data_IF_460607539680
#
_entry.id   IF_460607539680
#
_cell.length_a   1.000
_cell.length_b   1.000
_cell.length_c   1.000
_cell.angle_alpha   90.00
_cell.angle_beta   90.00
_cell.angle_gamma   90.00
#
_symmetry.space_group_name_H-M   'P 1'
#
loop_
_entity.id
_entity.type
_entity.pdbx_description
1 polymer ?
#
# COMPACT_ATOMS: atom_id res chain seq x y z
N UNK A 1 0.07 24.48 -14.84
CA UNK A 1 0.41 24.62 -13.35
C UNK A 1 1.65 23.25 -12.92
N UNK A 2 2.87 24.18 -12.70
CA UNK A 2 3.78 22.86 -12.13
C UNK A 2 3.51 22.43 -10.74
N UNK A 3 2.50 20.85 -10.53
CA UNK A 3 2.20 20.32 -9.80
C UNK A 3 3.10 19.78 -8.89
N UNK A 4 4.04 20.70 -7.87
CA UNK A 4 5.17 20.34 -7.23
C UNK A 4 4.96 19.80 -6.28
N UNK A 5 5.48 18.30 -6.09
CA UNK A 5 5.24 17.19 -4.98
C UNK A 5 5.11 17.88 -3.90
N UNK A 6 4.28 17.46 -2.66
CA UNK A 6 4.94 18.12 -1.02
C UNK A 6 5.79 17.59 -0.74
N UNK A 7 6.91 17.83 0.24
CA UNK A 7 8.14 17.17 1.00
C UNK A 7 7.04 16.06 1.96
N UNK A 8 7.61 14.93 2.43
CA UNK A 8 9.15 14.34 1.70
C UNK A 8 8.61 13.42 0.18
N UNK A 9 7.37 13.97 -0.54
CA UNK A 9 7.46 12.91 -1.29
C UNK A 9 7.59 13.65 -2.59
N UNK A 10 8.09 14.94 -3.03
CA UNK A 10 9.39 15.26 -3.88
C UNK A 10 10.99 14.40 -3.58
N UNK A 11 11.29 14.57 -2.68
CA UNK A 11 12.59 13.89 -2.56
C UNK A 11 12.81 12.24 -2.81
N UNK A 12 11.16 11.63 -2.82
CA UNK A 12 11.37 10.30 -3.55
C UNK A 12 10.99 10.81 -4.82
N UNK A 13 10.57 11.54 -5.37
CA UNK A 13 10.05 11.39 -6.70
C UNK A 13 11.24 11.59 -7.43
N UNK A 14 11.84 12.75 -7.12
CA UNK A 14 13.07 13.02 -7.93
C UNK A 14 13.74 11.74 -7.63
N UNK A 15 14.33 10.82 -6.71
CA UNK A 15 14.68 9.85 -6.95
C UNK A 15 15.03 8.65 -7.98
N UNK A 16 13.32 8.56 -8.35
CA UNK A 16 12.97 7.64 -9.38
C UNK A 16 12.67 8.07 -10.55
N UNK A 17 12.79 9.27 -10.81
CA UNK A 17 12.84 10.10 -11.95
C UNK A 17 10.83 10.31 -12.07
N UNK A 18 10.17 10.66 -11.39
CA UNK A 18 8.69 10.57 -11.40
C UNK A 18 8.46 11.62 -11.14
N UNK A 19 7.66 12.22 -12.11
CA UNK A 19 7.50 14.07 -12.51
C UNK A 19 5.81 14.71 -12.19
N UNK A 20 4.86 13.70 -11.88
CA UNK A 20 3.87 14.07 -12.12
C UNK A 20 2.98 12.85 -11.31
N UNK A 21 1.86 13.36 -10.76
CA UNK A 21 0.83 13.00 -10.04
C UNK A 21 0.19 12.02 -11.38
N UNK A 22 -0.17 11.98 -12.39
CA UNK A 22 -0.56 11.00 -13.68
C UNK A 22 0.59 9.79 -13.29
N UNK A 23 1.70 10.04 -13.33
CA UNK A 23 2.62 8.84 -13.72
C UNK A 23 2.90 8.16 -12.35
N UNK A 24 2.66 8.58 -11.23
CA UNK A 24 2.63 8.24 -9.76
C UNK A 24 1.58 7.47 -9.77
N UNK A 25 0.19 7.78 -10.07
CA UNK A 25 -0.99 7.22 -10.43
C UNK A 25 -0.83 5.89 -11.26
N UNK A 26 -0.12 5.75 -12.42
CA UNK A 26 0.37 4.68 -13.22
C UNK A 26 0.98 3.59 -12.22
N UNK A 27 2.22 3.78 -11.86
CA UNK A 27 3.51 3.39 -12.06
C UNK A 27 2.70 2.67 -10.07
N UNK A 28 2.26 3.14 -8.90
CA UNK A 28 1.18 2.91 -7.95
C UNK A 28 0.33 1.82 -8.36
N UNK A 29 -0.31 1.80 -9.68
CA UNK A 29 -1.54 0.98 -9.86
C UNK A 29 -2.98 1.92 -8.82
N UNK A 30 -2.36 3.09 -8.76
CA UNK A 30 -3.57 3.71 -7.83
C UNK A 30 -4.39 4.65 -8.66
N UNK A 31 -5.98 5.10 -8.17
CA UNK A 31 -6.49 6.00 -8.96
C UNK A 31 -5.71 7.64 -8.72
N UNK A 32 -5.88 8.46 -9.84
CA UNK A 32 -5.25 9.97 -9.74
C UNK A 32 -5.88 10.98 -8.30
N UNK A 33 -7.25 10.49 -8.35
CA UNK A 33 -7.67 11.10 -6.96
C UNK A 33 -6.91 10.25 -5.91
N UNK A 34 -6.57 9.41 -5.35
CA UNK A 34 -6.70 8.08 -4.26
C UNK A 34 -5.13 8.60 -4.13
N UNK A 35 -3.97 9.00 -4.88
CA UNK A 35 -2.73 9.53 -5.17
C UNK A 35 -2.46 10.45 -4.84
N UNK A 36 -3.70 11.87 -5.28
CA UNK A 36 -3.60 12.90 -4.48
C UNK A 36 -3.74 12.91 -3.47
N UNK A 37 -4.78 12.69 -2.78
CA UNK A 37 -5.06 12.89 -1.49
C UNK A 37 -4.55 12.56 0.07
N UNK A 38 -3.82 11.19 -1.14
CA UNK A 38 -2.75 10.38 -0.37
C UNK A 38 -1.30 11.73 0.15
N UNK A 39 -1.12 11.86 -1.16
CA UNK A 39 0.20 12.73 -1.24
C UNK A 39 0.22 14.49 -1.01
N UNK A 40 -1.34 14.78 -1.31
CA UNK A 40 -1.34 16.16 -1.08
C UNK A 40 -1.68 16.28 0.63
N UNK A 41 -1.61 15.57 1.38
CA UNK A 41 -1.98 15.78 3.18
C UNK A 41 -3.93 15.74 3.41
N UNK A 42 -4.56 15.51 1.81
CA UNK A 42 -5.76 15.44 2.47
C UNK A 42 -6.38 14.13 2.95
N UNK A 43 -5.72 13.58 2.87
CA UNK A 43 -5.95 11.96 3.85
C UNK A 43 -4.83 11.80 4.75
N UNK A 44 -5.37 12.61 5.81
CA UNK A 44 -4.64 12.56 7.28
C UNK A 44 -3.83 11.19 8.01
N UNK A 45 -4.77 9.75 7.36
CA UNK A 45 -3.90 8.54 7.36
C UNK A 45 -4.55 7.69 6.20
N UNK A 46 -3.66 7.91 5.01
CA UNK A 46 -3.69 6.29 3.95
C UNK A 46 -3.55 5.31 4.45
N UNK A 47 -5.00 4.28 3.78
CA UNK A 47 -4.74 2.92 3.82
C UNK A 47 -3.04 2.12 3.74
N UNK A 48 -2.87 1.50 4.83
CA UNK A 48 -1.45 0.53 4.24
C UNK A 48 -1.40 0.00 2.71
N UNK A 49 -2.52 -0.14 2.15
CA UNK A 49 -2.53 -0.66 0.46
C UNK A 49 -2.06 0.24 -0.32
N UNK A 50 -2.89 1.63 0.35
CA UNK A 50 -2.82 2.80 -0.93
C UNK A 50 -1.38 3.27 -0.54
N UNK A 51 -0.49 2.74 0.77
CA UNK A 51 1.01 3.23 1.01
C UNK A 51 2.10 2.09 0.30
N UNK A 52 1.17 1.04 0.21
CA UNK A 52 2.35 -0.02 -0.39
C UNK A 52 2.27 0.24 -2.02
N UNK A 53 1.13 0.34 -2.78
CA UNK A 53 1.31 0.47 -3.69
C UNK A 53 1.58 1.72 -4.47
N UNK A 54 2.01 2.95 -3.18
CA UNK A 54 2.91 4.23 -3.08
C UNK A 54 4.65 3.62 -2.96
N UNK A 55 4.41 2.83 -2.05
CA UNK A 55 6.28 2.24 -2.18
C UNK A 55 6.91 1.53 -3.35
N UNK A 56 5.75 0.79 -4.14
CA UNK A 56 6.17 0.37 -4.78
C UNK A 56 6.67 1.04 -6.26
N UNK A 57 5.82 1.90 -6.04
CA UNK A 57 5.88 3.10 -7.15
C UNK A 57 7.61 3.97 -7.04
N UNK A 58 7.68 4.25 -5.53
CA UNK A 58 9.01 4.64 -5.14
C UNK A 58 9.96 3.64 -5.40
N UNK A 59 9.76 2.33 -5.66
CA UNK A 59 11.25 0.98 -5.26
C UNK A 59 11.86 1.07 -3.81
N UNK A 60 11.20 1.55 -2.36
CA UNK A 60 11.29 1.23 -1.72
C UNK A 60 10.63 0.50 -0.70
N UNK A 61 10.96 -0.19 0.71
CA UNK A 61 9.38 -0.84 1.85
C UNK A 61 8.84 -0.29 2.01
N UNK A 62 7.42 -0.36 2.48
CA UNK A 62 6.65 -0.25 2.88
C UNK A 62 7.05 0.66 3.95
N UNK A 63 7.72 -0.06 4.83
CA UNK A 63 8.17 0.44 5.91
C UNK A 63 8.94 1.53 6.25
N UNK A 64 10.35 1.70 5.20
CA UNK A 64 10.98 2.80 4.42
C UNK A 64 10.69 4.14 4.39
N UNK A 65 9.16 3.73 3.65
CA UNK A 65 8.29 4.83 3.26
C UNK A 65 7.42 5.31 4.69
N UNK A 66 7.25 4.57 5.65
CA UNK A 66 6.52 4.51 6.82
C UNK A 66 7.21 5.08 8.04
N UNK A 67 8.46 4.85 7.85
CA UNK A 67 9.96 6.15 8.40
C UNK A 67 9.94 7.31 8.17
N UNK A 68 10.07 7.17 6.90
CA UNK A 68 10.25 8.68 6.02
C UNK A 68 9.02 9.74 6.52
N UNK A 69 7.82 9.11 6.28
CA UNK A 69 6.51 9.99 6.52
C UNK A 69 6.59 10.52 8.08
N UNK A 70 7.41 9.68 9.42
CA UNK A 70 7.23 10.14 10.49
C UNK A 70 6.17 8.99 11.00
N UNK A 71 5.65 7.88 10.38
CA UNK A 71 4.66 7.37 11.01
C UNK A 71 5.03 5.82 10.82
N UNK A 72 5.96 5.19 12.47
CA UNK A 72 6.95 3.95 12.24
C UNK A 72 5.70 2.95 12.18
N UNK A 73 6.22 1.98 11.53
CA UNK A 73 5.50 0.89 10.83
C UNK A 73 5.64 0.07 11.77
N UNK A 74 5.85 0.28 12.85
CA UNK A 74 5.62 -0.74 13.98
C UNK A 74 5.57 0.48 15.21
N UNK A 75 5.36 0.58 16.01
CA UNK A 75 5.70 1.19 17.44
C UNK A 75 7.28 0.41 17.62
N UNK A 76 8.18 1.58 17.99
CA UNK A 76 9.57 0.99 18.16
C UNK A 76 9.35 -0.17 19.05
N UNK A 77 9.16 -0.96 18.89
CA UNK A 77 9.33 -2.11 19.78
C UNK A 77 10.44 -2.73 20.69
N UNK A 78 10.08 -2.23 21.67
CA UNK A 78 11.61 -2.70 22.62
C UNK A 78 11.21 -4.21 22.93
N UNK A 79 12.43 -4.60 23.25
CA UNK A 79 12.19 -6.09 23.23
C UNK A 79 11.50 -6.47 24.36
N UNK A 80 10.30 -7.20 23.97
CA UNK A 80 9.34 -7.78 24.90
C UNK A 80 10.11 -8.37 25.83
N UNK A 81 10.47 -7.70 27.34
CA UNK A 81 10.81 -8.60 28.55
C UNK A 81 8.98 -9.07 28.92
N UNK A 82 9.12 -10.11 29.48
CA UNK A 82 8.39 -10.79 30.29
C UNK A 82 8.28 -10.03 31.98
N UNK A 83 7.14 -9.44 32.83
CA UNK A 83 7.14 -8.99 34.02
C UNK A 83 7.95 -10.03 35.09
N UNK A 84 7.99 -9.50 36.04
CA UNK A 84 8.99 -10.33 36.85
C UNK A 84 8.11 -11.62 37.44
N UNK A 85 6.87 -11.35 37.43
CA UNK A 85 6.33 -12.54 37.69
C UNK A 85 5.85 -13.37 36.76
N UNK A 86 5.86 -13.30 35.74
CA UNK A 86 6.11 -14.72 34.57
C UNK A 86 6.71 -15.90 35.70
N UNK A 87 8.08 -15.60 35.95
CA UNK A 87 9.24 -16.23 36.73
C UNK A 87 8.47 -17.13 37.37
N UNK A 88 7.32 -17.32 38.17
CA UNK A 88 6.26 -17.85 39.37
C UNK A 88 5.90 -18.90 37.92
N UNK A 89 5.22 -18.63 36.60
CA UNK A 89 4.95 -20.02 36.19
C UNK A 89 5.63 -20.83 35.87
N UNK A 90 4.42 -21.70 36.08
CA UNK A 90 5.06 -23.82 35.47
C UNK A 90 5.68 -23.49 34.45
N UNK A 91 6.23 -24.73 34.07
CA UNK A 91 6.52 -25.22 32.48
C UNK A 91 5.16 -25.01 31.51
N UNK A 92 4.02 -25.81 32.17
CA UNK A 92 2.78 -25.82 31.27
C UNK A 92 2.29 -24.28 31.08
N UNK A 93 2.15 -23.41 32.23
CA UNK A 93 1.29 -21.89 31.84
C UNK A 93 2.47 -21.50 31.28
N UNK A 94 3.88 -21.55 31.32
CA UNK A 94 4.36 -20.41 29.97
C UNK A 94 4.00 -21.39 28.86
N UNK A 95 4.21 -22.65 28.56
CA UNK A 95 4.18 -23.17 26.91
C UNK A 95 2.69 -22.66 26.62
N UNK A 96 1.36 -22.25 27.51
CA UNK A 96 0.33 -21.84 27.34
C UNK A 96 0.58 -20.57 26.71
N UNK A 97 0.96 -19.48 27.51
CA UNK A 97 1.46 -18.37 27.05
C UNK A 97 2.14 -18.01 25.94
N UNK A 98 2.97 -18.77 25.49
CA UNK A 98 4.08 -18.50 24.33
C UNK A 98 2.86 -18.88 23.34
N UNK A 99 2.32 -20.37 23.40
CA UNK A 99 0.95 -20.91 22.44
C UNK A 99 -0.02 -19.57 21.91
N UNK A 100 -0.68 -18.81 23.52
CA UNK A 100 -1.63 -17.38 22.77
C UNK A 100 -0.50 -16.76 22.15
N UNK A 101 0.63 -16.33 22.28
CA UNK A 101 1.43 -15.46 21.60
C UNK A 101 1.58 -15.87 19.67
N UNK A 102 2.12 -17.38 19.94
CA UNK A 102 2.02 -17.67 18.45
C UNK A 102 0.66 -17.30 17.57
N UNK A 103 -0.31 -17.61 18.56
CA UNK A 103 -1.84 -17.52 17.51
C UNK A 103 -2.23 -16.33 17.42
N UNK A 104 -1.93 -15.07 18.50
CA UNK A 104 -2.22 -13.67 18.13
C UNK A 104 -1.01 -13.29 16.66
N UNK A 105 -0.01 -13.66 16.63
CA UNK A 105 0.49 -12.96 15.59
C UNK A 105 0.26 -13.72 14.14
N UNK A 106 -0.21 -15.40 14.38
CA UNK A 106 -0.53 -15.82 12.82
C UNK A 106 -1.37 -15.63 12.47
N UNK A 107 -2.77 -14.66 13.69
CA UNK A 107 -3.90 -14.42 13.04
C UNK A 107 -3.52 -12.89 12.26
N UNK A 108 -2.97 -12.22 12.80
CA UNK A 108 -2.52 -11.65 12.19
C UNK A 108 -1.80 -10.93 10.61
N UNK A 109 -1.03 -12.09 10.87
CA UNK A 109 -0.32 -12.57 9.34
C UNK A 109 -1.57 -13.38 8.59
N UNK A 110 -2.31 -13.62 9.14
CA UNK A 110 -3.57 -14.53 7.62
C UNK A 110 -4.24 -13.14 7.12
N UNK A 111 -4.71 -12.45 7.85
CA UNK A 111 -5.57 -10.78 7.96
C UNK A 111 -4.56 -10.14 6.69
N UNK A 112 -3.54 -10.00 6.75
CA UNK A 112 -2.54 -9.22 5.81
C UNK A 112 -2.19 -10.16 4.82
N UNK A 113 -2.72 -11.40 4.61
CA UNK A 113 -2.37 -11.75 3.09
C UNK A 113 -3.87 -11.92 2.82
N UNK A 114 -4.92 -12.28 3.19
CA UNK A 114 -6.33 -12.22 2.17
C UNK A 114 -6.33 -10.99 1.78
N UNK A 115 -6.04 -9.69 2.80
CA UNK A 115 -6.76 -8.56 1.72
C UNK A 115 -5.28 -8.04 1.14
N UNK A 116 -4.65 -8.83 0.41
CA UNK A 116 -3.73 -8.68 -0.68
C UNK A 116 -4.48 -9.98 -1.75
N UNK A 117 -4.49 -11.24 -1.44
CA UNK A 117 -5.53 -11.75 -2.55
C UNK A 117 -6.59 -11.31 -3.39
N UNK A 118 -7.68 -10.59 -2.14
CA UNK A 118 -8.57 -10.07 -2.72
C UNK A 118 -8.55 -9.01 -3.80
N UNK A 119 -7.46 -8.10 -3.48
CA UNK A 119 -7.28 -6.99 -4.25
C UNK A 119 -6.66 -7.36 -5.10
N UNK A 120 -6.29 -8.04 -5.87
CA UNK A 120 -5.17 -8.24 -6.62
C UNK A 120 -6.16 -9.07 -7.75
N UNK A 121 -7.22 -9.83 -6.78
CA UNK A 121 -8.62 -10.52 -8.08
C UNK A 121 -9.30 -8.83 -8.25
N UNK A 122 -9.64 -8.33 -7.23
CA UNK A 122 -10.24 -6.73 -8.09
C UNK A 122 -9.34 -6.09 -8.67
N UNK A 123 -7.98 -5.64 -8.63
CA UNK A 123 -7.70 -4.88 -9.67
C UNK A 123 -7.59 -5.79 -11.49
N UNK A 124 -6.90 -7.21 -11.15
CA UNK A 124 -7.09 -7.61 -12.10
C UNK A 124 -8.48 -7.69 -13.15
N UNK A 125 -9.86 -7.84 -12.47
CA UNK A 125 -11.26 -7.50 -12.55
C UNK A 125 -10.95 -6.42 -13.23
N UNK A 126 -10.58 -4.91 -12.73
CA UNK A 126 -10.96 -3.96 -13.14
C UNK A 126 -10.06 -3.71 -14.11
N UNK A 127 -8.75 -3.88 -14.54
CA UNK A 127 -8.00 -3.97 -15.43
C UNK A 127 -8.65 -4.45 -16.87
N UNK A 128 -9.02 -5.98 -16.75
CA UNK A 128 -9.43 -6.57 -17.83
C UNK A 128 -11.21 -5.84 -18.17
N UNK A 129 -11.70 -4.72 -17.20
CA UNK A 129 -12.85 -4.38 -17.35
C UNK A 129 -12.51 -2.77 -18.12
N UNK A 130 -11.21 -2.34 -17.90
CA UNK A 130 -10.46 -1.10 -18.69
C UNK A 130 -10.12 -0.90 -19.74
N UNK A 131 -9.74 -2.20 -19.86
CA UNK A 131 -9.11 -2.93 -21.42
C UNK A 131 -10.21 -3.41 -22.56
N UNK A 132 -11.29 -4.26 -21.96
CA UNK A 132 -12.56 -4.14 -22.60
C UNK A 132 -13.12 -2.81 -22.94
N UNK A 133 -13.28 -1.87 -21.90
CA UNK A 133 -13.59 -0.34 -22.61
C UNK A 133 -12.87 0.15 -23.53
N UNK A 134 -10.90 0.51 -23.34
CA UNK A 134 -10.48 0.66 -24.52
C UNK A 134 -10.94 -0.08 -25.75
N UNK A 135 -10.98 -1.20 -25.99
CA UNK A 135 -11.29 -1.72 -27.10
C UNK A 135 -12.24 -1.34 -28.25
N UNK A 136 -13.96 -1.06 -27.16
CA UNK A 136 -14.70 -0.86 -27.78
C UNK A 136 -14.79 0.96 -28.43
N UNK A 137 -14.42 1.25 -27.32
CA UNK A 137 -13.49 3.23 -27.82
C UNK A 137 -13.05 2.87 -28.81
N UNK A 138 -12.22 2.23 -29.10
CA UNK A 138 -11.36 2.15 -30.64
C UNK A 138 -11.88 1.86 -31.87
N UNK A 139 -12.74 0.83 -31.53
CA UNK A 139 -13.69 0.54 -32.97
C UNK A 139 -14.42 1.21 -33.11
N UNK A 140 -14.98 2.15 -32.54
CA UNK A 140 -16.07 3.30 -32.23
C UNK A 140 -15.50 4.34 -33.47
N UNK A 141 -14.19 5.00 -33.15
CA UNK A 141 -13.17 5.60 -33.94
C UNK A 141 -12.72 5.46 -35.18
N UNK A 142 -12.60 3.80 -35.31
CA UNK A 142 -12.32 3.35 -36.52
C UNK A 142 -13.53 3.32 -37.60
N UNK A 143 -14.54 3.28 -37.29
CA UNK A 143 -15.50 2.89 -38.02
C UNK A 143 -16.35 4.54 -38.44
N UNK A 144 -15.76 5.81 -37.95
CA UNK A 144 -16.50 6.69 -38.32
C UNK A 144 -14.84 7.65 -39.15
N UNK A 145 -14.20 6.84 -39.72
CA UNK A 145 -12.99 7.19 -40.25
C UNK A 145 -12.96 6.46 -41.59
N UNK A 146 -14.22 5.62 -41.79
CA UNK A 146 -14.43 4.64 -42.99
C UNK A 146 -15.00 5.49 -44.10
N UNK A 147 -16.32 6.48 -44.11
CA UNK A 147 -16.95 7.00 -44.57
C UNK A 147 -17.09 8.39 -44.93
N UNK A 148 -15.89 8.87 -45.24
CA UNK A 148 -15.79 10.35 -46.20
C UNK A 148 -14.75 9.69 -47.18
#
# INVERSE_FOLDING_TARGET
>A
MSSTFPEPWKTLADRVGITSYGQLAERSGLSRPTVYSAVSGRSARPQLKTLAGLAEAFRISTEELLDILGRPAREEVEEYRPPEEAALLTRREREAVDEIIRLLIKARQQNTTNDVDAYLTEADAKRTLFEAHEWDMAARHKNENSGQ
#
